data_IF_193829406159
#
_entry.id   IF_193829406159
#
_cell.length_a   1.000
_cell.length_b   1.000
_cell.length_c   1.000
_cell.angle_alpha   90.00
_cell.angle_beta   90.00
_cell.angle_gamma   90.00
#
_symmetry.space_group_name_H-M   'P 1'
#
loop_
_entity.id
_entity.type
_entity.pdbx_description
1 polymer ?
#
# COMPACT_ATOMS: atom_id res chain seq x y z
N UNK A 1 9.90 -12.80 -3.47
CA UNK A 1 8.25 -12.29 -2.97
C UNK A 1 8.05 -10.70 -3.22
N UNK A 2 7.11 -9.94 -2.97
CA UNK A 2 7.14 -8.58 -3.95
C UNK A 2 7.13 -7.57 -2.29
N UNK A 3 7.80 -7.86 -1.29
CA UNK A 3 7.97 -7.18 -0.41
C UNK A 3 9.19 -6.40 -0.34
N UNK A 4 9.41 -5.72 -1.35
CA UNK A 4 10.80 -4.54 -1.28
C UNK A 4 10.45 -3.42 -1.74
N UNK A 5 11.21 -2.50 -1.93
CA UNK A 5 11.64 -0.84 -2.41
C UNK A 5 12.19 -1.53 -3.72
N UNK A 6 11.52 -0.72 -4.86
CA UNK A 6 12.10 0.14 -5.92
C UNK A 6 12.74 1.15 -5.98
N UNK A 7 14.42 1.22 -6.69
CA UNK A 7 14.92 2.11 -6.80
C UNK A 7 15.64 2.12 -8.17
N UNK A 8 15.92 3.27 -9.30
CA UNK A 8 16.70 3.05 -10.17
C UNK A 8 17.71 4.38 -10.38
N UNK A 9 18.73 4.51 -10.95
CA UNK A 9 20.04 5.34 -11.50
C UNK A 9 20.34 5.57 -13.02
N UNK A 10 20.15 6.67 -13.05
CA UNK A 10 20.14 6.91 -14.49
C UNK A 10 21.88 7.20 -14.73
N UNK A 11 22.44 6.65 -15.62
CA UNK A 11 24.06 6.61 -15.58
C UNK A 11 24.87 6.78 -16.79
N UNK A 12 25.64 7.42 -17.11
CA UNK A 12 26.12 7.40 -18.25
C UNK A 12 27.57 6.01 -18.67
N UNK A 13 27.77 5.49 -17.88
CA UNK A 13 28.71 4.13 -17.98
C UNK A 13 27.69 3.31 -19.23
N UNK A 14 28.66 2.42 -19.84
CA UNK A 14 28.60 1.18 -20.49
C UNK A 14 28.00 -0.17 -19.45
N UNK A 15 27.55 -0.39 -19.15
CA UNK A 15 27.24 -1.84 -18.64
C UNK A 15 26.07 -2.66 -19.23
N UNK A 16 26.85 -4.01 -19.68
CA UNK A 16 26.04 -5.46 -20.00
C UNK A 16 24.54 -5.82 -19.07
N UNK A 17 23.70 -5.60 -20.06
CA UNK A 17 22.31 -5.97 -19.26
C UNK A 17 22.05 -6.88 -18.75
N UNK A 18 21.36 -7.08 -17.41
CA UNK A 18 20.89 -8.76 -16.92
C UNK A 18 19.93 -8.97 -18.01
N UNK A 19 19.74 -10.34 -18.02
CA UNK A 19 18.80 -11.07 -18.68
C UNK A 19 17.06 -11.24 -17.83
N UNK A 20 16.31 -11.54 -18.71
CA UNK A 20 14.78 -11.25 -18.24
C UNK A 20 14.67 -12.31 -17.09
N UNK A 21 13.87 -12.38 -16.08
CA UNK A 21 13.07 -13.36 -15.21
C UNK A 21 12.06 -13.89 -15.70
N UNK A 22 11.77 -15.32 -15.50
CA UNK A 22 10.72 -16.08 -15.46
C UNK A 22 9.66 -15.34 -14.51
N UNK A 23 8.50 -15.67 -15.81
CA UNK A 23 6.84 -15.65 -15.10
C UNK A 23 7.13 -16.89 -14.06
N UNK A 24 6.75 -16.43 -12.87
CA UNK A 24 6.37 -17.74 -11.73
C UNK A 24 5.12 -17.80 -11.17
N UNK A 25 3.88 -16.62 -11.55
CA UNK A 25 2.70 -16.55 -11.75
C UNK A 25 1.80 -18.49 -11.85
N UNK A 26 2.34 -18.36 -13.08
CA UNK A 26 1.61 -19.37 -13.71
C UNK A 26 0.16 -19.49 -14.15
N UNK A 27 -0.86 -20.01 -13.58
CA UNK A 27 -1.97 -20.21 -13.55
C UNK A 27 -2.40 -19.93 -12.02
N UNK A 28 -1.86 -19.50 -11.46
CA UNK A 28 -2.49 -18.62 -9.90
C UNK A 28 -3.33 -16.91 -10.30
N UNK A 29 -4.55 -16.84 -9.84
CA UNK A 29 -5.44 -15.88 -9.56
C UNK A 29 -5.48 -15.53 -8.42
N UNK A 30 -4.68 -16.20 -7.09
CA UNK A 30 -4.97 -15.33 -5.81
C UNK A 30 -5.16 -14.13 -5.45
N UNK A 31 -4.28 -13.35 -6.23
CA UNK A 31 -4.69 -12.07 -6.00
C UNK A 31 -5.73 -11.27 -6.56
N UNK A 32 -6.01 -11.95 -7.99
CA UNK A 32 -7.21 -11.03 -8.63
C UNK A 32 -8.56 -11.51 -8.03
N UNK A 33 -8.66 -13.13 -7.21
CA UNK A 33 -9.50 -13.48 -6.50
C UNK A 33 -10.22 -13.24 -5.24
N UNK A 34 -8.86 -12.38 -4.70
CA UNK A 34 -9.12 -12.00 -3.14
C UNK A 34 -9.22 -9.91 -3.45
N UNK A 35 -8.88 -9.56 -4.55
CA UNK A 35 -9.16 -8.07 -4.71
C UNK A 35 -10.76 -7.63 -4.36
N UNK A 36 -11.02 -6.98 -3.55
CA UNK A 36 -12.24 -6.50 -2.95
C UNK A 36 -12.71 -5.65 -4.00
N UNK A 37 -12.38 -4.61 -4.48
CA UNK A 37 -12.98 -3.81 -5.57
C UNK A 37 -12.70 -4.75 -6.83
N UNK A 38 -12.04 -5.66 -7.13
CA UNK A 38 -12.03 -6.16 -9.00
C UNK A 38 -11.28 -5.16 -9.61
N UNK A 39 -10.04 -4.91 -8.84
CA UNK A 39 -9.07 -3.83 -9.63
C UNK A 39 -8.09 -4.35 -10.14
N UNK A 40 -8.16 -5.17 -10.24
CA UNK A 40 -6.95 -6.88 -11.04
C UNK A 40 -8.40 -7.48 -12.22
N UNK A 41 -8.01 -6.78 -13.35
CA UNK A 41 -9.24 -7.50 -14.07
C UNK A 41 -8.90 -8.86 -15.08
N UNK A 42 -7.28 -8.70 -15.50
CA UNK A 42 -6.22 -9.91 -15.59
C UNK A 42 -4.98 -9.62 -15.44
N UNK A 43 -4.40 -10.55 -15.46
CA UNK A 43 -3.06 -11.02 -15.37
C UNK A 43 -2.37 -9.74 -15.80
N UNK A 44 -1.37 -9.28 -14.45
CA UNK A 44 -0.91 -8.18 -14.86
C UNK A 44 -1.05 -6.64 -15.36
N UNK A 45 -2.37 -7.14 -14.99
CA UNK A 45 -3.27 -5.10 -15.01
C UNK A 45 -3.69 -5.19 -14.15
N UNK A 46 -3.85 -3.92 -13.70
CA UNK A 46 -4.47 -2.94 -11.96
C UNK A 46 -5.21 -1.88 -12.73
N UNK A 47 -6.49 -1.74 -12.33
CA UNK A 47 -7.00 -0.73 -12.95
C UNK A 47 -7.19 0.16 -11.57
N UNK A 48 -6.17 1.54 -11.83
CA UNK A 48 -5.88 2.54 -10.36
C UNK A 48 -7.27 3.18 -10.01
N UNK A 49 -8.33 2.97 -11.04
CA UNK A 49 -9.23 3.49 -10.87
C UNK A 49 -10.02 3.02 -9.89
N UNK A 50 -10.15 1.83 -9.60
CA UNK A 50 -11.26 0.96 -8.65
C UNK A 50 -9.58 0.48 -7.25
N UNK A 51 -8.54 0.82 -7.32
CA UNK A 51 -7.92 0.17 -6.31
C UNK A 51 -7.56 0.92 -4.85
N UNK A 52 -7.70 0.25 -4.20
CA UNK A 52 -7.74 0.78 -2.97
C UNK A 52 -6.58 1.43 -2.28
N UNK A 53 -5.44 1.39 -2.77
CA UNK A 53 -4.06 2.27 -2.61
C UNK A 53 -4.22 3.28 -3.36
N UNK A 54 -5.07 3.54 -4.47
CA UNK A 54 -5.25 4.41 -5.06
C UNK A 54 -5.92 5.38 -4.06
N UNK A 55 -6.95 4.96 -3.87
CA UNK A 55 -7.81 5.40 -3.29
C UNK A 55 -7.88 6.50 -1.88
N UNK A 56 -6.75 5.61 -1.34
CA UNK A 56 -6.41 6.01 0.11
C UNK A 56 -4.92 6.59 -0.07
N UNK A 57 -4.27 7.14 -0.94
CA UNK A 57 -2.74 7.61 -0.76
C UNK A 57 -3.07 9.02 -2.33
N UNK A 58 -3.79 8.57 -3.58
CA UNK A 58 -3.71 9.72 -4.33
C UNK A 58 -5.03 10.30 -4.68
N UNK A 59 -5.84 9.82 -4.48
CA UNK A 59 -7.55 10.40 -4.18
C UNK A 59 -7.27 11.65 -3.60
N UNK A 60 -7.85 12.27 -3.99
CA UNK A 60 -7.78 13.87 -3.51
C UNK A 60 -9.56 13.95 -3.28
N UNK A 61 -10.29 13.90 -4.30
CA UNK A 61 -11.98 14.10 -3.85
C UNK A 61 -12.36 13.06 -3.47
N UNK A 62 -13.76 12.66 -3.09
CA UNK A 62 -14.34 11.29 -2.35
C UNK A 62 -14.43 10.48 -2.89
N UNK A 63 -14.35 9.15 -2.07
CA UNK A 63 -14.47 7.99 -2.28
C UNK A 63 -15.94 7.35 -3.19
N UNK A 64 -15.79 7.15 -4.31
CA UNK A 64 -17.09 6.55 -4.57
C UNK A 64 -17.64 5.34 -3.74
N UNK A 65 -19.21 5.57 -3.38
CA UNK A 65 -20.16 5.16 -2.48
C UNK A 65 -20.17 3.42 -2.78
N UNK A 66 -19.92 3.13 -4.00
CA UNK A 66 -19.86 1.55 -4.15
C UNK A 66 -18.89 0.84 -3.60
N UNK A 67 -17.64 1.32 -3.50
CA UNK A 67 -16.63 0.61 -3.01
C UNK A 67 -16.58 0.66 -1.20
N UNK A 68 -18.00 1.35 -0.18
CA UNK A 68 -18.08 1.57 1.04
C UNK A 68 -18.37 -0.12 1.32
N UNK A 69 -17.37 -0.16 2.13
CA UNK A 69 -17.41 -1.35 3.09
C UNK A 69 -16.70 -2.37 2.43
N UNK A 70 -15.79 -1.98 1.49
CA UNK A 70 -14.76 -3.17 0.71
C UNK A 70 -13.54 -2.66 1.35
N UNK A 71 -12.99 -1.91 2.20
CA UNK A 71 -12.03 -1.21 2.45
C UNK A 71 -11.46 -2.06 3.56
N UNK A 72 -11.84 -2.74 4.43
CA UNK A 72 -12.00 -3.46 5.90
C UNK A 72 -11.87 -2.75 6.60
N UNK A 73 -10.22 -2.48 6.80
CA UNK A 73 -9.63 -1.09 7.77
C UNK A 73 -8.16 -0.64 7.45
N UNK A 74 -8.30 -0.86 5.89
CA UNK A 74 -7.24 -0.38 5.26
C UNK A 74 -7.57 1.49 4.89
N UNK A 75 -6.57 2.25 5.96
CA UNK A 75 -6.92 3.81 5.56
C UNK A 75 -5.70 4.15 5.09
N UNK A 76 -4.70 3.38 4.43
CA UNK A 76 -3.68 4.26 3.79
C UNK A 76 -2.91 2.39 3.28
N UNK A 77 -2.66 2.96 1.67
CA UNK A 77 -2.38 1.65 1.04
C UNK A 77 -3.21 0.37 1.29
N UNK A 78 -2.84 -0.39 0.63
CA UNK A 78 -3.99 -2.20 0.52
C UNK A 78 -2.67 -3.04 0.21
N UNK A 79 -2.33 -4.19 1.09
CA UNK A 79 -1.61 -4.96 0.84
C UNK A 79 -2.17 -5.98 0.59
N UNK A 80 -3.28 -6.62 0.64
CA UNK A 80 -4.10 -7.47 0.29
C UNK A 80 -4.18 -8.65 -1.15
N UNK A 81 -3.74 -8.25 -2.32
CA UNK A 81 -3.55 -8.82 -2.84
C UNK A 81 -1.73 -9.25 -3.28
N UNK A 82 -0.76 -8.54 -2.22
CA UNK A 82 0.74 -9.25 -1.58
C UNK A 82 0.31 -10.42 -0.65
N UNK A 83 -0.69 -10.01 0.42
CA UNK A 83 -0.72 -10.94 1.20
C UNK A 83 -1.01 -12.67 0.68
N UNK A 84 -2.07 -12.89 -0.01
CA UNK A 84 -2.70 -13.87 -0.78
C UNK A 84 -1.58 -14.31 -1.61
N UNK A 85 -0.52 -13.48 -2.00
CA UNK A 85 0.30 -14.29 -3.09
C UNK A 85 1.09 -15.23 -2.34
N UNK A 86 1.84 -16.57 -3.35
CA UNK A 86 1.93 -17.16 -2.53
C UNK A 86 3.56 -17.21 -2.34
N UNK A 87 4.22 -16.13 -3.28
CA UNK A 87 5.51 -15.90 -3.03
C UNK A 87 6.13 -15.30 -2.02
N UNK A 88 4.93 -14.66 -1.48
CA UNK A 88 5.65 -13.67 -0.22
C UNK A 88 5.76 -14.69 1.20
N UNK A 89 5.29 -15.97 0.92
CA UNK A 89 5.25 -16.88 2.03
C UNK A 89 7.32 -17.04 2.27
N UNK A 90 7.60 -16.76 1.34
CA UNK A 90 9.38 -16.99 1.23
C UNK A 90 10.09 -15.71 1.26
N UNK A 91 8.98 -14.07 1.90
CA UNK A 91 9.53 -13.27 2.21
C UNK A 91 10.69 -13.31 3.39
N UNK A 92 11.89 -12.47 3.98
CA UNK A 92 12.53 -12.25 4.72
C UNK A 92 11.96 -10.90 5.54
N UNK A 93 12.29 -10.93 6.89
CA UNK A 93 11.99 -9.65 7.12
C UNK A 93 13.46 -8.72 6.81
N UNK A 94 13.48 -7.47 7.09
CA UNK A 94 14.20 -6.53 6.75
C UNK A 94 14.97 -6.24 7.70
N UNK A 95 16.65 -5.73 7.90
CA UNK A 95 17.23 -5.69 9.13
C UNK A 95 17.31 -4.02 9.21
N UNK A 96 16.91 -2.83 8.54
CA UNK A 96 17.27 -1.60 8.13
C UNK A 96 15.86 -1.27 8.90
N UNK A 97 16.70 0.11 9.86
CA UNK A 97 16.38 0.28 11.31
C UNK A 97 15.33 1.44 11.03
N UNK A 98 15.77 1.94 10.27
CA UNK A 98 15.01 3.34 9.33
C UNK A 98 13.39 2.96 9.13
N UNK A 99 13.22 1.74 9.13
CA UNK A 99 11.87 1.06 8.46
C UNK A 99 10.96 0.44 9.38
N UNK A 100 11.71 1.01 10.97
CA UNK A 100 10.80 0.04 11.95
C UNK A 100 9.61 1.95 11.65
N UNK A 101 8.60 1.14 12.19
CA UNK A 101 7.07 2.18 12.13
C UNK A 101 7.77 3.31 13.92
N UNK A 102 7.63 4.02 13.94
CA UNK A 102 7.04 5.35 15.23
C UNK A 102 6.64 4.87 16.18
N UNK A 103 7.17 4.50 17.32
CA UNK A 103 7.12 3.31 18.11
C UNK A 103 5.24 3.63 19.29
N UNK A 104 5.09 4.85 18.97
CA UNK A 104 3.69 5.48 19.73
C UNK A 104 2.47 4.88 18.45
N UNK A 105 3.05 4.54 17.17
CA UNK A 105 1.84 3.79 16.96
C UNK A 105 0.90 2.85 16.92
N UNK A 106 2.14 1.81 17.92
CA UNK A 106 1.21 0.76 18.67
C UNK A 106 0.28 0.72 19.47
N UNK A 107 0.62 2.34 20.32
CA UNK A 107 -0.25 2.40 21.35
C UNK A 107 -1.35 3.48 21.03
N UNK A 108 -1.76 3.72 19.67
CA UNK A 108 -2.41 4.72 19.18
C UNK A 108 -4.10 4.12 19.25
N UNK A 109 -5.27 3.98 19.77
CA UNK A 109 -6.46 3.50 20.29
C UNK A 109 -7.63 4.00 18.97
N UNK A 110 -8.21 3.38 18.46
CA UNK A 110 -9.41 3.32 17.59
C UNK A 110 -9.91 4.71 17.57
N UNK A 111 -10.33 5.06 19.19
CA UNK A 111 -10.32 6.86 19.34
C UNK A 111 -9.45 7.92 19.25
N UNK A 112 -8.46 7.72 19.17
CA UNK A 112 -7.19 8.61 19.05
C UNK A 112 -7.19 8.63 17.20
N UNK A 113 -7.58 7.37 16.85
CA UNK A 113 -7.51 7.83 15.21
C UNK A 113 -8.30 8.20 14.45
N UNK A 114 -9.69 8.29 15.17
CA UNK A 114 -10.89 9.45 15.23
C UNK A 114 -10.83 10.71 14.89
N UNK A 115 -9.86 11.12 16.72
CA UNK A 115 -9.82 12.47 16.79
C UNK A 115 -8.07 12.74 16.54
N UNK A 116 -7.48 12.61 15.53
CA UNK A 116 -5.98 12.61 15.42
C UNK A 116 -6.15 13.86 14.97
N UNK A 117 -5.16 14.95 15.36
CA UNK A 117 -4.93 15.83 15.34
C UNK A 117 -3.54 16.22 14.00
N UNK A 118 -3.54 17.12 13.63
CA UNK A 118 -1.93 17.86 12.82
C UNK A 118 -0.36 17.15 13.53
N UNK A 119 -0.32 17.43 14.54
CA UNK A 119 0.57 17.68 15.34
C UNK A 119 0.57 16.02 15.85
N UNK A 120 -0.36 15.09 15.79
CA UNK A 120 -0.20 13.70 16.00
C UNK A 120 0.73 13.10 14.49
N UNK A 121 -0.23 13.65 13.78
CA UNK A 121 -0.04 13.36 12.70
C UNK A 121 1.19 13.60 12.01
N UNK A 122 1.89 14.38 12.16
CA UNK A 122 3.25 15.14 12.06
C UNK A 122 4.00 14.33 12.47
N UNK A 123 3.91 14.42 13.89
CA UNK A 123 5.10 13.30 14.36
C UNK A 123 5.13 11.58 14.66
N UNK A 124 3.57 11.09 14.57
CA UNK A 124 3.87 10.05 13.96
C UNK A 124 4.34 9.31 12.61
N UNK A 125 3.82 9.99 11.69
CA UNK A 125 4.60 10.36 10.31
C UNK A 125 5.55 11.11 9.57
N UNK A 126 6.57 11.04 11.02
CA UNK A 126 7.35 11.57 10.26
C UNK A 126 8.44 11.16 9.09
N UNK A 127 8.87 11.57 8.42
CA UNK A 127 9.52 11.01 7.05
C UNK A 127 9.15 9.37 6.43
N UNK A 128 7.21 9.51 6.82
CA UNK A 128 6.81 8.57 6.29
C UNK A 128 6.24 8.83 5.20
N UNK A 129 5.91 7.79 4.34
CA UNK A 129 4.97 7.77 2.81
C UNK A 129 3.74 8.10 2.92
N UNK A 130 3.08 7.79 4.47
CA UNK A 130 1.91 8.51 4.96
C UNK A 130 1.61 10.04 4.64
N UNK A 131 2.62 10.54 4.97
CA UNK A 131 2.46 11.99 4.13
C UNK A 131 1.99 12.62 3.33
N UNK A 132 2.08 11.28 1.87
CA UNK A 132 1.30 11.83 0.87
C UNK A 132 -0.45 12.09 0.52
N UNK A 133 -0.92 10.96 1.70
CA UNK A 133 -2.16 11.60 1.78
C UNK A 133 -3.06 12.69 2.43
N UNK A 134 -1.58 12.72 3.33
CA UNK A 134 -2.19 14.29 4.21
C UNK A 134 -3.44 14.04 5.44
N UNK A 135 -3.07 14.84 6.20
CA UNK A 135 -3.78 14.95 7.35
C UNK A 135 -5.54 14.91 7.16
N UNK A 136 -5.74 15.23 5.88
CA UNK A 136 -7.11 15.75 5.50
C UNK A 136 -7.48 14.07 4.76
N UNK A 137 -6.68 13.30 4.09
CA UNK A 137 -6.78 12.29 3.38
C UNK A 137 -6.91 10.97 4.32
N UNK A 138 -6.40 11.32 5.48
CA UNK A 138 -6.24 9.82 6.27
C UNK A 138 -7.58 9.86 7.14
N UNK A 139 -7.90 11.13 7.63
CA UNK A 139 -9.26 11.36 8.10
C UNK A 139 -10.59 10.78 7.35
N UNK A 140 -10.65 11.27 6.37
CA UNK A 140 -11.11 11.06 5.15
C UNK A 140 -11.38 9.64 4.63
N UNK A 141 -10.21 8.69 4.65
CA UNK A 141 -10.09 7.37 4.65
C UNK A 141 -10.40 6.54 5.95
N UNK A 142 -10.42 7.64 7.42
CA UNK A 142 -10.90 6.79 8.58
C UNK A 142 -11.79 6.88 8.61
N UNK A 143 -13.12 7.99 7.98
CA UNK A 143 -14.30 8.47 8.23
C UNK A 143 -14.48 7.88 7.13
N UNK A 144 -14.84 7.10 6.26
CA UNK A 144 -15.03 6.26 4.96
C UNK A 144 -15.16 4.81 5.52
N UNK A 145 -14.62 4.18 6.83
CA UNK A 145 -14.68 2.60 7.27
C UNK A 145 -15.95 2.89 8.09
#
# INVERSE_FOLDING_TARGET
GSFFFLAELIIDLELEPDGPIKDYCGTCTACMDACPTEAIPQPFVVDGSKCISYFTIELKEEIPAEVKGKFENWIFGCDICQDVCPWNRFAKPHHEKKFAPHSDLEKMKPADWREITEDVFKKLFERSAVKRTQLKGLQRNIAFQ
#
